data_IF_394301231132
#
_entry.id   IF_394301231132
#
_cell.length_a   1.000
_cell.length_b   1.000
_cell.length_c   1.000
_cell.angle_alpha   90.00
_cell.angle_beta   90.00
_cell.angle_gamma   90.00
#
_symmetry.space_group_name_H-M   'P 1'
#
loop_
_entity.id
_entity.type
_entity.pdbx_description
1 polymer ?
#
# COMPACT_ATOMS: atom_id res chain seq x y z
N UNK A 1 69.26 4.10 -31.57
CA UNK A 1 67.85 4.08 -30.73
C UNK A 1 67.41 2.24 -30.65
N UNK A 2 67.57 1.91 -29.14
CA UNK A 2 67.38 0.66 -29.21
C UNK A 2 66.24 0.76 -27.40
N UNK A 3 65.09 0.17 -27.33
CA UNK A 3 64.81 -0.67 -28.05
C UNK A 3 62.91 -1.01 -27.20
N UNK A 4 62.27 -1.71 -28.27
CA UNK A 4 61.29 -2.90 -27.75
C UNK A 4 60.35 -2.42 -26.38
N UNK A 5 58.64 -3.11 -27.07
CA UNK A 5 57.75 -3.34 -25.93
C UNK A 5 56.34 -3.13 -26.34
N UNK A 6 55.33 -3.72 -26.65
CA UNK A 6 54.24 -4.50 -26.15
C UNK A 6 53.41 -3.77 -25.09
N UNK A 7 52.40 -3.42 -24.66
CA UNK A 7 50.85 -3.66 -24.65
C UNK A 7 50.87 -3.78 -23.14
N UNK A 8 50.21 -2.51 -22.27
CA UNK A 8 49.25 -2.84 -21.13
C UNK A 8 47.70 -2.15 -20.94
N UNK A 9 47.18 -3.26 -20.56
CA UNK A 9 45.50 -3.21 -20.04
C UNK A 9 45.66 -2.08 -19.44
N UNK A 10 44.39 -1.51 -19.32
CA UNK A 10 43.56 -0.04 -18.77
C UNK A 10 42.59 -0.11 -18.57
N UNK A 11 41.37 -1.26 -18.10
CA UNK A 11 40.19 -0.72 -18.08
C UNK A 11 40.51 -0.09 -16.88
N UNK A 12 39.45 1.53 -16.63
CA UNK A 12 39.40 2.35 -16.00
C UNK A 12 38.32 1.93 -14.62
N UNK A 13 38.86 1.60 -13.74
CA UNK A 13 37.89 1.81 -12.28
C UNK A 13 36.70 2.91 -12.47
N UNK A 14 35.32 2.77 -13.01
CA UNK A 14 35.02 4.00 -12.83
C UNK A 14 34.41 3.52 -11.23
N UNK A 15 34.83 4.75 -10.78
CA UNK A 15 34.09 4.76 -8.76
C UNK A 15 32.96 5.39 -9.04
N UNK A 16 31.74 4.43 -9.18
CA UNK A 16 30.46 4.87 -8.79
C UNK A 16 30.21 4.15 -7.71
N UNK A 17 30.40 5.62 -6.61
CA UNK A 17 29.71 5.29 -5.14
C UNK A 17 28.36 5.16 -5.20
N UNK A 18 28.01 3.38 -5.24
CA UNK A 18 26.33 4.00 -5.03
C UNK A 18 25.96 4.73 -4.25
N UNK A 19 25.01 5.72 -4.64
CA UNK A 19 24.10 6.32 -3.92
C UNK A 19 23.37 5.93 -3.67
N UNK A 20 23.62 5.29 -2.20
CA UNK A 20 22.06 5.22 -1.60
C UNK A 20 20.70 5.66 -1.69
N UNK A 21 20.13 4.67 -3.11
CA UNK A 21 18.53 5.22 -3.32
C UNK A 21 18.01 5.06 -2.21
N UNK A 22 17.09 6.20 -1.51
CA UNK A 22 16.07 5.93 -0.45
C UNK A 22 15.10 4.94 -0.85
N UNK A 23 15.14 3.94 -0.53
CA UNK A 23 13.73 3.11 -0.64
C UNK A 23 12.90 3.92 -0.12
N UNK A 24 11.53 3.98 -1.11
CA UNK A 24 10.59 4.71 -0.85
C UNK A 24 9.03 3.21 -1.26
N UNK A 25 9.05 3.39 0.20
CA UNK A 25 7.93 2.06 0.34
C UNK A 25 6.39 3.17 0.49
N UNK A 26 5.79 2.38 -0.03
CA UNK A 26 4.06 2.39 -0.30
C UNK A 26 3.57 1.79 0.32
N UNK A 27 2.29 1.77 1.74
CA UNK A 27 1.41 0.90 2.14
C UNK A 27 -0.03 1.60 2.23
N UNK A 28 -0.47 0.54 1.42
CA UNK A 28 -2.07 0.53 0.83
C UNK A 28 -3.03 0.47 2.49
N UNK A 29 -3.46 0.99 2.67
CA UNK A 29 -4.82 1.19 3.86
C UNK A 29 -5.85 1.86 3.64
N UNK A 30 -6.51 0.90 4.47
CA UNK A 30 -8.27 0.85 4.41
C UNK A 30 -8.60 1.25 5.56
N UNK A 31 -9.99 0.64 6.11
CA UNK A 31 -10.37 0.67 7.46
C UNK A 31 -10.43 -0.72 7.89
N UNK A 32 -9.68 -2.16 7.37
CA UNK A 32 -9.58 -3.02 7.91
C UNK A 32 -8.09 -2.77 9.11
N UNK A 33 -8.48 -4.64 9.51
CA UNK A 33 -7.23 -4.68 10.68
C UNK A 33 -6.07 -5.13 9.96
N UNK A 34 -6.57 -6.06 9.10
CA UNK A 34 -5.45 -6.58 7.77
C UNK A 34 -4.70 -5.43 7.08
N UNK A 35 -4.79 -4.51 6.73
CA UNK A 35 -4.19 -3.50 6.09
C UNK A 35 -3.50 -2.57 7.55
N UNK A 36 -3.79 -2.54 8.58
CA UNK A 36 -3.34 -2.12 9.61
C UNK A 36 -2.09 -2.85 10.28
N UNK A 37 -2.24 -4.24 9.99
CA UNK A 37 -1.40 -5.19 9.97
C UNK A 37 -0.32 -5.34 8.96
N UNK A 38 -0.31 -5.04 7.93
CA UNK A 38 0.85 -4.55 6.83
C UNK A 38 1.07 -3.78 7.24
N UNK A 39 0.51 -2.85 7.43
CA UNK A 39 1.82 -1.50 7.68
C UNK A 39 2.70 -2.01 8.84
N UNK A 40 2.13 -2.03 10.15
CA UNK A 40 3.04 -2.84 11.24
C UNK A 40 3.83 -3.44 10.75
N UNK A 41 3.51 -4.49 10.21
CA UNK A 41 4.62 -5.62 9.49
C UNK A 41 5.62 -4.60 8.63
N UNK A 42 5.38 -4.10 7.92
CA UNK A 42 6.70 -3.03 6.93
C UNK A 42 7.43 -2.56 7.51
N UNK A 43 6.42 -1.59 9.15
CA UNK A 43 7.23 -0.85 10.10
C UNK A 43 8.24 -1.38 10.81
N UNK A 44 8.10 -3.29 10.64
CA UNK A 44 8.99 -3.96 11.95
C UNK A 44 9.59 -4.49 11.23
N UNK A 45 9.64 -4.69 9.80
CA UNK A 45 10.19 -5.87 9.05
C UNK A 45 11.11 -5.32 8.01
N UNK A 46 10.20 -4.07 7.17
CA UNK A 46 11.36 -3.20 6.23
C UNK A 46 11.93 -1.70 6.20
N UNK A 47 10.60 -0.98 7.13
CA UNK A 47 11.54 0.62 7.33
C UNK A 47 12.72 0.20 8.82
N UNK A 48 12.21 -0.10 9.79
CA UNK A 48 13.34 -0.54 10.52
C UNK A 48 14.85 -1.17 10.01
N UNK A 49 15.02 -1.82 9.10
CA UNK A 49 16.06 -2.58 8.61
C UNK A 49 16.53 -2.05 7.61
N UNK A 50 16.27 -0.87 7.33
CA UNK A 50 16.50 0.34 5.74
C UNK A 50 16.39 1.84 6.00
N UNK A 51 17.52 1.68 6.81
CA UNK A 51 18.09 3.48 6.95
C UNK A 51 17.39 4.49 6.08
N UNK A 52 17.03 5.11 5.93
CA UNK A 52 17.11 6.45 5.24
C UNK A 52 15.80 6.00 3.84
N UNK A 53 15.13 4.81 4.06
CA UNK A 53 14.08 4.47 3.51
C UNK A 53 12.68 6.06 3.97
N UNK A 54 11.94 6.20 2.76
CA UNK A 54 10.88 6.61 3.21
C UNK A 54 9.19 6.06 2.95
N UNK A 55 8.49 6.84 4.08
CA UNK A 55 7.32 5.76 4.25
C UNK A 55 6.53 6.77 3.22
N UNK A 56 5.42 6.46 2.42
CA UNK A 56 4.01 6.80 2.26
C UNK A 56 2.82 5.92 2.81
N UNK A 57 1.93 6.39 4.07
CA UNK A 57 0.67 5.65 2.85
C UNK A 57 -0.28 5.78 2.33
N UNK A 58 -1.09 5.15 1.99
CA UNK A 58 -1.78 5.19 0.81
C UNK A 58 -3.26 4.98 0.92
N UNK A 59 -4.49 5.98 1.18
CA UNK A 59 -5.50 5.42 1.36
C UNK A 59 -6.15 6.01 -0.18
N UNK A 60 -7.14 4.63 -0.87
CA UNK A 60 -7.80 5.04 -1.88
C UNK A 60 -9.40 5.36 -1.35
N UNK A 61 -10.22 6.37 -1.66
CA UNK A 61 -11.53 6.87 -1.70
C UNK A 61 -11.98 6.90 -3.41
N UNK A 62 -13.46 6.63 -3.12
CA UNK A 62 -14.46 6.15 -4.25
C UNK A 62 -14.83 7.61 -4.60
N UNK A 63 -14.73 7.94 -5.75
CA UNK A 63 -15.53 9.23 -6.22
C UNK A 63 -16.94 9.26 -5.81
N UNK A 64 -17.43 9.91 -5.25
CA UNK A 64 -18.97 9.85 -4.66
C UNK A 64 -19.50 10.04 -6.21
N UNK A 65 -18.85 10.70 -7.57
CA UNK A 65 -20.09 10.91 -8.52
C UNK A 65 -20.29 9.17 -8.67
N UNK A 66 -19.45 8.05 -8.36
CA UNK A 66 -19.84 7.01 -8.82
C UNK A 66 -20.91 5.61 -8.20
N UNK A 67 -22.01 6.19 -7.86
CA UNK A 67 -22.97 6.16 -6.99
C UNK A 67 -24.56 5.76 -7.78
N UNK A 68 -24.16 5.85 -9.08
CA UNK A 68 -25.05 5.26 -9.65
C UNK A 68 -25.44 3.98 -9.96
N UNK A 69 -26.24 3.45 -8.58
CA UNK A 69 -26.78 2.12 -8.36
C UNK A 69 -27.53 2.31 -9.71
N UNK A 70 -27.37 0.43 -10.47
CA UNK A 70 -28.09 0.40 -11.48
C UNK A 70 -29.50 -0.15 -10.65
N UNK A 71 -30.28 0.53 -11.20
CA UNK A 71 -31.80 0.38 -10.26
C UNK A 71 -32.66 -1.01 -11.24
N UNK A 72 -32.47 -1.94 -10.58
CA UNK A 72 -33.13 -3.46 -11.82
C UNK A 72 -34.23 -3.11 -12.50
N UNK A 73 -35.20 -1.69 -13.06
CA UNK A 73 -36.37 -1.72 -13.59
C UNK A 73 -36.52 -0.22 -14.66
N UNK A 74 -36.07 0.93 -14.05
CA UNK A 74 -36.05 2.03 -14.49
C UNK A 74 -35.10 3.37 -14.31
N UNK A 75 -34.60 4.13 -14.71
CA UNK A 75 -33.98 4.58 -14.53
C UNK A 75 -32.54 5.46 -14.09
N UNK A 76 -32.07 7.01 -14.21
CA UNK A 76 -31.19 7.38 -13.16
C UNK A 76 -31.47 7.95 -11.83
N UNK A 77 -31.52 7.65 -10.93
CA UNK A 77 -31.69 7.93 -9.48
C UNK A 77 -31.17 9.56 -9.59
N UNK A 78 -32.11 10.70 -9.37
CA UNK A 78 -31.96 11.93 -8.64
C UNK A 78 -31.56 11.68 -7.35
N UNK A 79 -29.83 12.02 -7.39
CA UNK A 79 -29.31 12.19 -6.01
C UNK A 79 -29.29 14.20 -5.70
N UNK A 80 -30.22 14.59 -4.55
CA UNK A 80 -29.90 16.04 -4.05
C UNK A 80 -28.79 16.36 -4.17
N UNK A 81 -28.38 17.60 -4.53
CA UNK A 81 -26.83 18.16 -4.01
C UNK A 81 -26.66 17.99 -2.81
N UNK A 82 -27.46 18.29 -2.04
CA UNK A 82 -27.01 18.23 -0.45
C UNK A 82 -27.07 16.90 -0.22
N UNK A 83 -27.64 15.80 -0.49
CA UNK A 83 -27.22 14.54 -0.11
C UNK A 83 -26.02 14.20 -0.55
N UNK A 84 -25.30 14.61 -1.62
CA UNK A 84 -24.14 14.52 -2.53
C UNK A 84 -23.16 15.12 -1.46
N UNK A 85 -23.09 16.38 -0.88
CA UNK A 85 -22.35 17.03 -0.40
C UNK A 85 -22.38 16.37 1.21
N UNK A 86 -23.50 15.85 1.88
CA UNK A 86 -23.39 14.72 2.72
C UNK A 86 -22.73 13.83 2.60
N UNK A 87 -22.48 12.85 1.08
CA UNK A 87 -22.22 12.09 1.34
C UNK A 87 -20.23 12.14 1.10
N UNK A 88 -19.67 12.76 0.07
CA UNK A 88 -18.78 13.56 0.13
C UNK A 88 -18.11 14.18 1.55
N UNK A 89 -18.70 14.92 2.84
CA UNK A 89 -18.13 15.02 3.66
C UNK A 89 -17.82 13.65 4.50
N UNK A 90 -18.67 12.84 4.84
CA UNK A 90 -19.00 11.76 5.25
C UNK A 90 -17.54 10.59 4.98
N UNK A 91 -17.68 10.54 3.20
CA UNK A 91 -16.67 9.87 2.99
C UNK A 91 -15.02 10.63 3.16
N UNK A 92 -14.88 12.00 2.98
CA UNK A 92 -13.62 12.62 3.50
C UNK A 92 -13.31 12.28 4.97
N UNK A 93 -14.55 12.24 5.94
CA UNK A 93 -14.18 12.02 7.12
C UNK A 93 -14.02 11.06 7.30
N UNK A 94 -14.33 9.67 6.88
CA UNK A 94 -13.46 8.58 6.74
C UNK A 94 -12.62 8.03 6.07
N UNK A 95 -11.99 8.43 5.16
CA UNK A 95 -10.73 8.82 4.65
C UNK A 95 -9.83 8.79 6.02
N UNK A 96 -10.09 10.42 6.57
CA UNK A 96 -9.36 11.30 7.34
C UNK A 96 -8.95 10.20 8.97
N UNK A 97 -10.52 9.70 8.95
CA UNK A 97 -9.78 8.56 10.28
C UNK A 97 -9.02 7.81 9.88
N UNK A 98 -9.40 6.90 8.49
CA UNK A 98 -8.27 5.74 8.11
C UNK A 98 -6.55 6.19 8.39
N UNK A 99 -6.16 7.23 7.85
CA UNK A 99 -5.48 8.03 7.35
C UNK A 99 -4.93 8.36 9.02
N UNK A 100 -5.67 8.95 10.19
CA UNK A 100 -5.38 9.35 10.88
C UNK A 100 -4.56 7.98 12.06
N UNK A 101 -5.40 7.01 11.59
CA UNK A 101 -5.43 5.65 12.82
C UNK A 101 -3.90 5.02 12.00
N UNK A 102 -3.39 5.31 10.53
CA UNK A 102 -2.36 4.32 10.00
C UNK A 102 -1.32 5.25 10.85
N UNK A 103 -1.44 6.46 10.32
CA UNK A 103 -0.29 7.46 11.16
C UNK A 103 0.16 7.59 12.50
N UNK A 104 -1.05 7.06 13.26
CA UNK A 104 -1.03 6.76 14.42
C UNK A 104 0.28 5.41 14.71
N UNK A 105 0.02 4.34 13.85
CA UNK A 105 0.49 3.23 13.99
C UNK A 105 2.01 3.71 13.62
N UNK A 106 2.09 4.16 12.79
CA UNK A 106 3.79 4.55 12.57
C UNK A 106 4.31 5.79 13.65
N UNK A 107 3.48 6.66 14.56
CA UNK A 107 4.17 7.14 15.24
C UNK A 107 4.25 6.41 16.39
N UNK A 108 3.69 5.72 16.72
CA UNK A 108 4.30 4.52 17.87
C UNK A 108 5.56 3.27 17.49
N UNK A 109 6.07 3.78 16.42
CA UNK A 109 7.34 2.90 16.01
C UNK A 109 8.24 4.08 15.34
N UNK A 110 8.03 5.35 15.88
CA UNK A 110 9.20 6.31 16.13
C UNK A 110 9.19 6.36 14.29
N UNK A 111 8.41 6.17 13.02
CA UNK A 111 8.73 6.70 12.12
C UNK A 111 7.61 7.67 11.56
N UNK A 112 8.50 8.29 10.99
CA UNK A 112 8.30 9.56 10.28
C UNK A 112 7.11 9.21 9.15
N UNK A 113 6.05 8.95 8.47
CA UNK A 113 5.46 8.94 7.02
C UNK A 113 4.77 9.72 6.59
N UNK A 114 4.63 9.64 5.26
CA UNK A 114 3.53 11.02 4.63
C UNK A 114 2.25 10.14 4.20
N UNK A 115 1.31 11.11 4.14
CA UNK A 115 -0.02 10.15 3.87
C UNK A 115 -0.49 11.17 2.38
N UNK A 116 -1.47 10.17 1.28
CA UNK A 116 -1.87 10.20 0.69
C UNK A 116 -3.12 10.33 0.65
N UNK A 117 -4.37 10.35 0.54
CA UNK A 117 -5.73 10.06 -0.28
C UNK A 117 -5.94 10.04 -1.42
N UNK A 118 -6.20 9.22 -2.60
CA UNK A 118 -6.35 9.14 -3.41
C UNK A 118 -7.81 8.74 -4.30
N UNK A 119 -7.85 9.74 -5.58
CA UNK A 119 -9.33 9.12 -5.53
C UNK A 119 -9.54 8.79 -6.49
N UNK A 120 -10.72 7.58 -6.70
CA UNK A 120 -10.78 6.51 -7.61
C UNK A 120 -11.03 5.03 -8.01
N UNK A 121 -11.21 4.11 -8.37
CA UNK A 121 -11.30 2.70 -8.30
C UNK A 121 -9.59 2.66 -7.72
N UNK A 122 -9.92 2.09 -6.31
CA UNK A 122 -8.58 1.64 -5.52
C UNK A 122 -7.68 0.76 -6.52
N UNK A 123 -7.98 -0.06 -7.50
CA UNK A 123 -7.27 -1.03 -7.97
C UNK A 123 -5.91 0.06 -8.80
N UNK A 124 -6.80 1.02 -9.52
CA UNK A 124 -6.06 2.08 -10.79
C UNK A 124 -5.36 3.09 -9.93
N UNK A 125 -6.40 3.60 -9.20
CA UNK A 125 -5.91 4.51 -8.36
C UNK A 125 -4.44 4.37 -6.97
N UNK A 126 -3.95 3.54 -6.39
CA UNK A 126 -3.18 2.98 -6.49
C UNK A 126 -1.91 2.69 -7.07
N UNK A 127 -2.20 1.87 -8.10
CA UNK A 127 -1.64 2.04 -9.59
C UNK A 127 -0.76 3.26 -9.55
N UNK A 128 -1.52 3.97 -9.80
CA UNK A 128 -0.90 5.55 -10.61
C UNK A 128 -0.62 6.42 -9.74
N UNK A 129 -0.94 6.29 -8.14
CA UNK A 129 -0.27 6.55 -6.92
C UNK A 129 1.06 6.30 -6.88
N UNK A 130 1.05 5.02 -7.04
CA UNK A 130 3.09 4.29 -6.90
C UNK A 130 3.71 4.51 -7.87
N UNK A 131 3.26 4.82 -9.08
CA UNK A 131 3.96 5.16 -10.32
C UNK A 131 4.54 6.72 -10.06
N UNK A 132 3.18 7.39 -10.20
CA UNK A 132 3.55 8.74 -9.33
C UNK A 132 4.85 8.93 -8.63
N UNK A 133 4.51 8.69 -7.35
CA UNK A 133 5.46 8.45 -6.28
C UNK A 133 6.95 7.75 -6.39
N UNK A 134 7.10 7.02 -7.90
CA UNK A 134 8.67 6.07 -7.62
C UNK A 134 8.68 5.28 -6.55
N UNK A 135 7.93 4.69 -6.26
CA UNK A 135 7.90 3.63 -5.02
C UNK A 135 8.77 2.64 -5.63
N UNK A 136 9.93 2.58 -4.38
CA UNK A 136 10.47 0.73 -4.64
C UNK A 136 9.59 -0.38 -4.11
N UNK A 137 8.85 -0.11 -3.38
CA UNK A 137 8.13 -1.61 -2.64
C UNK A 137 6.97 -0.37 -2.24
N UNK A 138 5.56 -1.69 -2.98
CA UNK A 138 4.22 -1.77 -2.45
C UNK A 138 3.71 -2.35 -1.63
N UNK A 139 3.19 -2.03 -0.35
CA UNK A 139 3.01 -3.12 0.81
C UNK A 139 1.39 -3.27 0.92
N UNK A 140 0.63 -4.32 1.15
CA UNK A 140 -0.48 -4.52 0.78
C UNK A 140 -0.99 -5.31 2.15
N UNK A 141 -2.15 -5.44 2.85
CA UNK A 141 -2.94 -6.44 3.50
C UNK A 141 -3.99 -7.46 2.33
N UNK A 142 -3.47 -8.86 2.92
CA UNK A 142 -4.10 -9.71 2.12
C UNK A 142 -5.78 -9.64 3.06
N UNK A 143 -7.04 -9.26 2.09
CA UNK A 143 -7.96 -9.94 2.92
C UNK A 143 -9.08 -10.73 3.06
N UNK A 144 -9.19 -11.31 4.10
CA UNK A 144 -9.57 -12.96 4.67
C UNK A 144 -11.23 -12.22 4.38
N UNK A 145 -11.60 -12.85 3.67
CA UNK A 145 -12.95 -12.97 3.83
C UNK A 145 -13.23 -14.10 4.68
N UNK A 146 -13.61 -13.72 5.85
CA UNK A 146 -13.58 -14.18 7.00
C UNK A 146 -13.84 -16.11 6.93
N UNK A 147 -13.55 -16.85 7.15
CA UNK A 147 -13.65 -18.28 6.62
C UNK A 147 -13.68 -19.12 5.95
N UNK A 148 -13.15 -18.60 4.72
CA UNK A 148 -13.04 -19.70 3.58
C UNK A 148 -11.62 -20.16 3.38
N UNK A 149 -11.63 -21.55 3.37
CA UNK A 149 -10.30 -22.57 4.12
C UNK A 149 -9.18 -22.17 3.28
N UNK A 150 -9.09 -20.90 1.96
CA UNK A 150 -8.05 -20.87 1.12
C UNK A 150 -7.47 -19.30 1.12
N UNK A 151 -6.64 -19.18 0.89
CA UNK A 151 -5.28 -17.67 1.22
C UNK A 151 -5.59 -17.13 -0.07
N UNK A 152 -6.90 -16.57 -0.61
CA UNK A 152 -7.50 -15.67 -1.61
C UNK A 152 -7.19 -14.30 -1.33
N UNK A 153 -6.19 -14.10 -2.42
CA UNK A 153 -5.86 -13.24 -2.13
C UNK A 153 -7.16 -11.65 -2.30
N UNK A 154 -7.14 -10.69 -1.34
CA UNK A 154 -8.38 -10.01 -2.34
C UNK A 154 -8.18 -9.10 -3.65
N UNK A 155 -9.39 -8.66 -4.19
CA UNK A 155 -9.76 -8.32 -5.76
C UNK A 155 -8.71 -7.22 -5.63
N UNK A 156 -8.23 -5.94 -4.82
CA UNK A 156 -7.34 -4.97 -4.88
C UNK A 156 -6.18 -5.99 -5.02
N UNK A 157 -5.46 -6.67 -4.15
CA UNK A 157 -4.43 -7.34 -3.46
C UNK A 157 -4.05 -8.21 -4.65
N UNK A 158 -4.70 -8.91 -5.47
CA UNK A 158 -4.35 -9.45 -6.30
C UNK A 158 -4.12 -8.48 -7.75
N UNK A 159 -5.33 -7.79 -8.14
CA UNK A 159 -4.91 -6.80 -9.47
C UNK A 159 -3.48 -5.90 -8.96
N UNK A 160 -3.66 -5.56 -7.64
CA UNK A 160 -1.71 -4.64 -7.73
C UNK A 160 -0.34 -5.76 -7.71
N UNK A 161 -1.03 -6.77 -7.56
CA UNK A 161 0.52 -7.62 -7.41
C UNK A 161 0.37 -7.98 -9.39
N UNK A 162 -0.14 -7.55 -10.09
CA UNK A 162 0.09 -7.98 -11.32
C UNK A 162 0.26 -6.87 -12.21
N UNK A 163 -0.21 -5.80 -11.54
CA UNK A 163 -0.42 -4.47 -12.42
C UNK A 163 0.75 -3.43 -12.20
N UNK A 164 1.05 -3.68 -10.46
CA UNK A 164 1.82 -1.81 -10.07
C UNK A 164 2.77 -2.47 -10.33
N UNK A 165 3.84 -1.13 -10.93
CA UNK A 165 4.90 -0.55 -11.55
C UNK A 165 5.98 -0.75 -10.60
N UNK A 166 6.31 -1.40 -9.56
CA UNK A 166 7.04 -1.95 -8.44
C UNK A 166 7.05 -3.00 -7.62
N UNK A 167 7.89 -3.80 -7.05
CA UNK A 167 8.19 -5.14 -6.35
C UNK A 167 6.83 -4.96 -5.20
N UNK A 168 5.90 -5.90 -5.11
CA UNK A 168 4.35 -5.57 -4.28
C UNK A 168 4.89 -6.77 -2.97
N UNK A 169 4.84 -6.48 -1.63
CA UNK A 169 4.55 -7.12 -0.69
C UNK A 169 3.48 -7.36 -0.03
N UNK A 170 2.46 -9.04 -0.38
CA UNK A 170 1.35 -8.95 0.27
C UNK A 170 1.21 -9.85 1.59
N UNK A 171 1.04 -9.08 2.87
CA UNK A 171 1.41 -9.99 4.31
C UNK A 171 0.16 -10.26 4.57
N UNK A 172 0.08 -11.34 4.91
CA UNK A 172 -0.81 -12.32 5.27
C UNK A 172 -1.67 -11.63 7.16
N UNK A 173 -2.44 -11.93 7.30
CA UNK A 173 -3.06 -12.05 8.42
C UNK A 173 -2.63 -12.73 9.33
N UNK A 174 -2.68 -12.33 10.97
CA UNK A 174 -1.55 -13.46 11.93
C UNK A 174 -3.03 -14.57 11.54
N UNK A 175 -2.19 -15.85 11.97
CA UNK A 175 -2.54 -17.05 12.10
C UNK A 175 -4.01 -16.93 13.60
N UNK A 176 -4.93 -16.57 13.67
CA UNK A 176 -5.77 -17.01 14.51
C UNK A 176 -5.37 -18.47 15.19
N UNK A 177 -4.70 -17.92 16.93
CA UNK A 177 -4.48 -19.35 17.88
C UNK A 177 -5.97 -20.20 17.60
N UNK A 178 -6.23 -21.21 17.63
CA UNK A 178 -7.27 -22.22 17.81
C UNK A 178 -7.68 -21.90 19.42
N UNK A 179 -8.03 -21.39 19.85
CA UNK A 179 -8.49 -21.61 21.33
C UNK A 179 -8.50 -22.70 21.43
N UNK A 180 -7.74 -23.46 22.58
CA UNK A 180 -8.01 -24.88 22.65
C UNK A 180 -8.75 -25.01 23.73
N UNK A 181 -9.56 -25.94 23.42
CA UNK A 181 -11.04 -26.47 23.58
C UNK A 181 -10.14 -27.36 25.27
N UNK A 182 -10.21 -26.74 26.29
CA UNK A 182 -9.76 -27.34 27.43
C UNK A 182 -11.02 -28.00 28.08
N UNK A 183 -11.38 -29.45 27.91
CA UNK A 183 -12.02 -29.72 28.24
C UNK A 183 -11.19 -30.05 29.87
N UNK A 184 -12.49 -29.55 31.07
CA UNK A 184 -12.44 -29.61 32.46
C UNK A 184 -12.47 -31.73 32.68
N UNK A 185 -11.78 -31.90 33.38
CA UNK A 185 -11.77 -32.52 34.14
C UNK A 185 -11.80 -32.61 35.28
#
# INVERSE_FOLDING_TARGET
MEPERAVASGVKPGGGGLATTMTKVVVAVDASEESLHALSWALDHVVRHHPGASLVVVHAQHPADHFVYPVAAHGLAYIPPTAMETMKKTQEENSRKVVARALEVCAQRQVVAKAAVVEGDPKEAICQAVEEMHADLLVLGSRGLGMIKRALLGSVSDYLAHHASCPVLIVKPPKAHAKGTGNST
#
